data_IF_613629788039
#
_entry.id   IF_613629788039
#
_cell.length_a   1.000
_cell.length_b   1.000
_cell.length_c   1.000
_cell.angle_alpha   90.00
_cell.angle_beta   90.00
_cell.angle_gamma   90.00
#
_symmetry.space_group_name_H-M   'P 1'
#
loop_
_entity.id
_entity.type
_entity.pdbx_description
1 polymer ?
#
# COMPACT_ATOMS: atom_id res chain seq x y z
N UNK A 1 24.77 9.24 7.32
CA UNK A 1 24.56 8.29 6.65
C UNK A 1 25.26 7.94 5.58
N UNK A 2 25.86 7.12 5.21
CA UNK A 2 26.83 6.49 4.45
C UNK A 2 26.00 6.11 3.10
N UNK A 3 27.14 6.38 2.01
CA UNK A 3 26.06 5.58 0.73
C UNK A 3 25.88 4.38 0.54
N UNK A 4 25.78 3.40 1.22
CA UNK A 4 25.50 2.15 1.71
C UNK A 4 23.91 2.04 2.65
N UNK A 5 24.26 3.06 3.03
CA UNK A 5 22.49 2.98 4.16
C UNK A 5 21.27 3.75 2.85
N UNK A 6 21.75 4.62 2.11
CA UNK A 6 20.72 5.47 1.02
C UNK A 6 20.36 4.52 0.36
N UNK A 7 21.18 3.67 -0.15
CA UNK A 7 20.79 2.62 -1.24
C UNK A 7 20.12 1.81 -0.50
N UNK A 8 20.45 1.10 0.63
CA UNK A 8 19.18 0.23 1.18
C UNK A 8 18.07 0.69 1.55
N UNK A 9 17.99 1.90 2.01
CA UNK A 9 17.00 2.44 2.07
C UNK A 9 15.59 3.03 0.88
N UNK A 10 16.66 3.24 -0.10
CA UNK A 10 15.95 3.59 -1.24
C UNK A 10 15.59 2.12 -2.54
N UNK A 11 15.96 1.20 -2.02
CA UNK A 11 16.30 -0.21 -2.16
C UNK A 11 14.44 -0.83 -1.61
N UNK A 12 14.62 -0.58 -0.51
CA UNK A 12 13.26 -1.40 0.40
C UNK A 12 12.20 -0.43 -0.07
N UNK A 13 12.64 1.18 -0.26
CA UNK A 13 11.23 1.69 -0.92
C UNK A 13 10.76 2.06 -1.90
N UNK A 14 11.88 1.28 -3.31
CA UNK A 14 11.65 0.49 -4.06
C UNK A 14 10.18 -0.91 -4.29
N UNK A 15 10.85 -1.70 -2.76
CA UNK A 15 10.25 -2.95 -2.98
C UNK A 15 8.80 -2.48 -2.53
N UNK A 16 8.76 -2.18 -1.53
CA UNK A 16 7.58 -1.53 -1.03
C UNK A 16 6.72 -1.10 -2.18
N UNK A 17 7.17 0.17 -2.77
CA UNK A 17 6.79 0.07 -4.07
C UNK A 17 5.25 -0.56 -4.88
N UNK A 18 6.69 -1.83 -5.49
CA UNK A 18 6.55 -2.53 -6.49
C UNK A 18 5.03 -3.47 -5.39
N UNK A 19 5.56 -3.89 -4.13
CA UNK A 19 4.11 -4.58 -3.31
C UNK A 19 3.05 -3.95 -3.48
N UNK A 20 2.78 -2.68 -3.41
CA UNK A 20 1.69 -1.50 -3.13
C UNK A 20 0.57 -1.72 -4.63
N UNK A 21 1.90 -1.89 -5.95
CA UNK A 21 1.11 -1.80 -7.01
C UNK A 21 0.60 -3.35 -7.48
N UNK A 22 1.27 -4.47 -7.04
CA UNK A 22 0.89 -5.20 -7.64
C UNK A 22 -0.26 -5.26 -6.70
N UNK A 23 -0.27 -5.21 -5.27
CA UNK A 23 -1.77 -5.30 -4.65
C UNK A 23 -2.96 -4.67 -4.89
N UNK A 24 -2.59 -3.56 -5.99
CA UNK A 24 -4.11 -2.69 -6.10
C UNK A 24 -3.70 -3.46 -7.32
N UNK A 25 -3.58 -3.70 -8.84
CA UNK A 25 -3.32 -4.96 -9.55
C UNK A 25 -4.30 -5.99 -9.18
N UNK A 26 -4.00 -6.81 -8.51
CA UNK A 26 -4.72 -7.71 -7.70
C UNK A 26 -6.10 -7.43 -7.60
N UNK A 27 -6.46 -6.42 -6.76
CA UNK A 27 -7.85 -5.85 -6.53
C UNK A 27 -8.49 -5.50 -7.40
N UNK A 28 -7.77 -4.79 -8.50
CA UNK A 28 -8.56 -4.21 -9.89
C UNK A 28 -9.14 -5.31 -10.54
N UNK A 29 -8.18 -6.56 -10.74
CA UNK A 29 -8.52 -8.04 -11.50
C UNK A 29 -9.45 -8.82 -10.63
N UNK A 30 -9.31 -8.66 -9.56
CA UNK A 30 -10.97 -9.69 -8.46
C UNK A 30 -11.69 -8.53 -8.81
N UNK A 31 -11.90 -7.16 -8.41
CA UNK A 31 -12.92 -6.40 -8.58
C UNK A 31 -13.54 -6.79 -10.02
N UNK A 32 -13.02 -6.39 -10.67
CA UNK A 32 -12.96 -5.95 -12.17
C UNK A 32 -12.94 -7.45 -13.23
N UNK A 33 -12.97 -8.42 -13.00
CA UNK A 33 -12.79 -10.21 -13.05
C UNK A 33 -14.02 -10.03 -14.54
N UNK A 34 -14.46 -9.05 -14.69
CA UNK A 34 -15.44 -9.18 -15.91
C UNK A 34 -15.05 -8.79 -17.27
N UNK A 35 -13.96 -7.58 -17.16
CA UNK A 35 -13.70 -6.92 -18.20
C UNK A 35 -12.36 -7.33 -18.85
N UNK A 36 -12.31 -7.09 -19.92
CA UNK A 36 -11.13 -7.24 -20.43
C UNK A 36 -9.62 -6.60 -20.05
N UNK A 37 -8.52 -7.13 -20.15
CA UNK A 37 -7.24 -7.21 -19.80
C UNK A 37 -6.76 -5.41 -19.95
N UNK A 38 -7.30 -4.85 -21.76
CA UNK A 38 -7.28 -3.72 -21.57
C UNK A 38 -8.35 -2.76 -20.65
N UNK A 39 -9.14 -2.66 -20.20
CA UNK A 39 -10.09 -2.18 -19.36
C UNK A 39 -9.77 -2.29 -18.11
N UNK A 40 -9.09 -3.21 -17.74
CA UNK A 40 -8.64 -3.46 -15.98
C UNK A 40 -7.48 -2.22 -15.70
N UNK A 41 -6.33 -2.41 -16.96
CA UNK A 41 -5.22 -1.44 -17.16
C UNK A 41 -5.80 0.07 -17.13
N UNK A 42 -6.63 0.53 -18.02
CA UNK A 42 -7.19 1.98 -17.76
C UNK A 42 -7.57 2.21 -16.79
N UNK A 43 -8.55 1.03 -15.63
CA UNK A 43 -9.05 1.48 -14.53
C UNK A 43 -7.62 1.28 -13.41
N UNK A 44 -7.07 0.77 -13.74
CA UNK A 44 -5.67 0.73 -12.53
C UNK A 44 -4.61 1.76 -12.95
N UNK A 45 -4.84 2.36 -14.12
CA UNK A 45 -3.64 3.65 -14.59
C UNK A 45 -4.54 5.01 -13.95
N UNK A 46 -6.31 4.96 -13.34
CA UNK A 46 -6.26 5.73 -12.84
C UNK A 46 -6.82 5.98 -11.22
N UNK A 47 -6.46 5.15 -10.55
CA UNK A 47 -6.48 4.92 -9.07
C UNK A 47 -4.95 4.38 -8.85
N UNK A 48 -3.92 4.08 -9.22
CA UNK A 48 -2.82 3.85 -8.98
C UNK A 48 -1.98 5.20 -8.83
N UNK A 49 -1.89 6.40 -9.32
CA UNK A 49 -2.02 7.66 -8.96
C UNK A 49 -2.21 8.20 -7.17
N UNK A 50 -3.48 7.82 -7.07
CA UNK A 50 -4.40 8.40 -5.65
C UNK A 50 -3.64 7.65 -5.19
N UNK A 51 -3.29 6.22 -5.21
CA UNK A 51 -3.09 5.27 -4.26
C UNK A 51 -1.58 5.71 -3.58
N UNK A 52 -0.66 6.32 -4.55
CA UNK A 52 0.53 6.33 -4.30
C UNK A 52 0.57 8.06 -3.69
N UNK A 53 -0.20 8.94 -3.80
CA UNK A 53 -0.05 9.77 -3.46
C UNK A 53 -0.82 10.25 -1.46
N UNK A 54 -1.45 9.04 -1.85
CA UNK A 54 -2.28 8.59 -0.32
C UNK A 54 -0.99 8.18 0.65
N UNK A 55 -0.22 7.39 -0.24
CA UNK A 55 0.90 6.72 0.88
C UNK A 55 1.72 7.59 0.82
N UNK A 56 2.18 8.48 -0.14
CA UNK A 56 3.69 9.22 0.30
C UNK A 56 3.13 10.03 1.13
N UNK A 57 1.83 10.48 1.08
CA UNK A 57 1.05 11.14 2.25
C UNK A 57 1.20 11.28 3.85
N UNK A 58 0.88 9.78 3.62
CA UNK A 58 1.00 8.81 5.22
C UNK A 58 2.19 8.86 5.80
N UNK A 59 2.97 8.05 4.65
CA UNK A 59 4.62 8.30 5.08
C UNK A 59 5.25 9.65 5.43
N UNK A 60 5.22 10.39 5.09
CA UNK A 60 5.66 11.92 5.06
C UNK A 60 4.82 12.47 6.62
N UNK A 61 3.82 12.13 7.05
CA UNK A 61 3.04 11.82 8.62
C UNK A 61 3.51 11.46 9.59
N UNK A 62 4.37 10.67 8.94
CA UNK A 62 4.73 9.32 9.96
C UNK A 62 3.95 8.43 10.46
N UNK A 63 2.67 8.48 9.59
CA UNK A 63 1.76 7.11 10.35
C UNK A 63 1.66 6.29 9.90
N UNK A 64 2.37 5.01 9.01
CA UNK A 64 2.95 4.20 8.47
C UNK A 64 3.03 2.96 9.21
N UNK A 65 3.21 3.71 11.03
CA UNK A 65 3.49 2.61 12.00
C UNK A 65 1.80 1.91 12.42
N UNK A 66 0.67 2.88 11.90
CA UNK A 66 -0.64 2.59 12.42
C UNK A 66 -1.58 1.51 11.15
N UNK A 67 -0.98 1.39 10.14
CA UNK A 67 -1.62 0.86 8.89
C UNK A 67 -0.99 -0.46 9.14
N UNK A 68 0.49 -1.21 9.90
CA UNK A 68 1.21 -2.13 9.79
C UNK A 68 0.69 -3.21 10.61
N UNK A 69 -0.57 -2.70 12.20
CA UNK A 69 -0.51 -3.09 13.11
C UNK A 69 -1.56 -3.35 13.12
N UNK A 70 -1.90 -5.18 12.82
CA UNK A 70 -3.17 -5.93 13.03
C UNK A 70 -4.20 -5.73 14.53
N UNK A 71 -5.13 -5.24 13.97
CA UNK A 71 -6.21 -4.89 15.05
C UNK A 71 -5.53 -6.30 16.19
N UNK A 72 -4.91 -6.66 17.01
CA UNK A 72 -4.62 -7.44 18.08
C UNK A 72 -5.55 -6.50 19.27
N UNK A 73 -6.61 -7.43 19.78
CA UNK A 73 -7.44 -7.25 20.94
C UNK A 73 -8.15 -6.19 21.45
N UNK A 74 -9.20 -5.91 21.25
CA UNK A 74 -10.62 -4.89 21.91
C UNK A 74 -10.26 -6.65 23.25
N UNK A 75 -9.50 -6.33 24.22
CA UNK A 75 -9.85 -6.79 25.64
C UNK A 75 -11.62 -6.03 26.17
N UNK A 76 -12.61 -6.78 25.37
CA UNK A 76 -13.87 -6.83 26.51
C UNK A 76 -13.72 -6.48 27.83
N UNK A 77 -13.69 -4.95 28.75
CA UNK A 77 -13.84 -4.58 29.64
C UNK A 77 -15.25 -5.21 29.83
N UNK A 78 -15.49 -6.51 30.83
CA UNK A 78 -16.26 -7.29 31.20
C UNK A 78 -16.04 -6.31 32.93
N UNK A 79 -17.95 -5.83 33.26
CA UNK A 79 -18.00 -5.12 34.64
C UNK A 79 -18.05 -6.30 35.60
N UNK A 80 -17.83 -6.13 37.05
CA UNK A 80 -18.37 -6.46 37.76
C UNK A 80 -18.19 -6.03 39.12
#
# INVERSE_FOLDING_TARGET
>A
MTDSEQFEELKEGIREMVILFKTVWDEVEHQFSGLSREEQHRIFSLIAPFITDTFAMAASEGVMEDFAKPSSKRKKRRRV
#
